data_IF_367827117243
#
_entry.id   IF_367827117243
#
_cell.length_a   1.000
_cell.length_b   1.000
_cell.length_c   1.000
_cell.angle_alpha   90.00
_cell.angle_beta   90.00
_cell.angle_gamma   90.00
#
_symmetry.space_group_name_H-M   'P 1'
#
loop_
_entity.id
_entity.type
_entity.pdbx_description
1 polymer ?
#
# COMPACT_ATOMS: atom_id res chain seq x y z
N UNK A 1 -30.43 3.30 34.81
CA UNK A 1 -30.48 4.73 33.96
C UNK A 1 -29.15 5.36 33.51
N UNK A 2 -28.79 5.69 34.86
CA UNK A 2 -27.01 5.91 34.53
C UNK A 2 -25.68 5.06 33.88
N UNK A 3 -25.90 3.44 34.74
CA UNK A 3 -25.11 2.90 34.41
C UNK A 3 -25.29 2.58 32.82
N UNK A 4 -26.33 2.36 32.12
CA UNK A 4 -26.88 2.17 30.70
C UNK A 4 -26.33 3.22 29.91
N UNK A 5 -25.90 4.12 30.43
CA UNK A 5 -25.54 5.69 28.97
C UNK A 5 -23.82 5.37 29.64
N UNK A 6 -23.62 4.99 30.57
CA UNK A 6 -22.09 5.01 30.92
C UNK A 6 -21.58 3.92 29.53
N UNK A 7 -22.16 2.53 29.50
CA UNK A 7 -21.78 1.93 29.12
C UNK A 7 -21.86 1.74 28.00
N UNK A 8 -23.49 2.82 26.89
CA UNK A 8 -23.00 2.62 25.79
C UNK A 8 -21.98 3.75 25.11
N UNK A 9 -21.76 4.90 26.23
CA UNK A 9 -20.90 5.94 25.82
C UNK A 9 -19.45 5.08 25.73
N UNK A 10 -18.91 4.64 26.31
CA UNK A 10 -17.78 3.54 26.51
C UNK A 10 -17.86 2.82 25.24
N UNK A 11 -18.78 1.95 25.05
CA UNK A 11 -18.99 1.14 23.80
C UNK A 11 -18.75 2.18 22.42
N UNK A 12 -19.59 3.37 22.25
CA UNK A 12 -18.83 3.92 21.69
C UNK A 12 -17.62 4.33 20.93
N UNK A 13 -17.11 5.00 22.67
CA UNK A 13 -15.47 5.48 22.04
C UNK A 13 -14.07 4.24 21.86
N UNK A 14 -14.70 3.19 22.48
CA UNK A 14 -14.10 1.95 21.57
C UNK A 14 -14.35 1.44 20.26
N UNK A 15 -15.45 1.51 19.49
CA UNK A 15 -15.99 1.86 18.16
C UNK A 15 -15.15 2.56 17.47
N UNK A 16 -14.64 3.94 18.31
CA UNK A 16 -14.29 4.70 17.66
C UNK A 16 -13.13 4.87 17.52
N UNK A 17 -12.16 4.60 18.48
CA UNK A 17 -10.84 4.14 18.97
C UNK A 17 -10.58 2.90 17.55
N UNK A 18 -10.87 1.72 16.99
CA UNK A 18 -10.66 0.83 16.67
C UNK A 18 -11.27 0.89 14.90
N UNK A 19 -12.11 1.89 14.79
CA UNK A 19 -11.81 2.42 13.43
C UNK A 19 -10.77 3.48 13.17
N UNK A 20 -10.33 4.43 14.27
CA UNK A 20 -9.74 5.63 13.53
C UNK A 20 -7.86 4.53 13.60
N UNK A 21 -8.28 3.19 14.33
CA UNK A 21 -7.08 2.74 14.26
C UNK A 21 -6.74 1.52 12.43
N UNK A 22 -7.93 1.56 12.13
CA UNK A 22 -8.31 0.12 11.05
C UNK A 22 -7.54 1.77 9.77
N UNK A 23 -8.09 3.02 10.14
CA UNK A 23 -8.02 4.35 8.78
C UNK A 23 -6.93 4.64 8.95
N UNK A 24 -5.82 4.11 10.54
CA UNK A 24 -4.66 4.75 10.04
C UNK A 24 -3.56 3.51 9.69
N UNK A 25 -3.59 2.56 9.59
CA UNK A 25 -3.51 1.22 9.01
C UNK A 25 -3.47 1.28 7.20
N UNK A 26 -4.30 1.93 6.74
CA UNK A 26 -5.25 1.59 5.65
C UNK A 26 -3.93 2.89 5.21
N UNK A 27 -4.20 3.98 5.40
CA UNK A 27 -3.36 5.44 5.03
C UNK A 27 -2.39 4.96 5.26
N UNK A 28 -1.66 4.18 6.13
CA UNK A 28 -0.20 3.56 5.59
C UNK A 28 0.04 3.04 4.53
N UNK A 29 -0.49 2.32 4.32
CA UNK A 29 -0.48 0.75 3.56
C UNK A 29 -0.82 1.83 1.91
N UNK A 30 -1.40 2.58 1.36
CA UNK A 30 -2.16 3.27 0.54
C UNK A 30 -0.47 4.02 0.25
N UNK A 31 0.18 4.87 1.54
CA UNK A 31 1.28 5.79 1.54
C UNK A 31 2.18 5.06 0.78
N UNK A 32 2.94 3.97 1.34
CA UNK A 32 3.91 2.93 1.07
C UNK A 32 3.48 2.44 -0.58
N UNK A 33 2.25 2.42 -0.64
CA UNK A 33 1.89 2.00 -1.94
C UNK A 33 2.35 2.80 -3.14
N UNK A 34 1.91 4.27 -2.80
CA UNK A 34 2.17 5.73 -3.14
C UNK A 34 3.84 5.99 -3.52
N UNK A 35 4.55 5.38 -2.45
CA UNK A 35 6.17 5.67 -2.58
C UNK A 35 6.52 4.77 -3.42
N UNK A 36 5.95 3.21 -3.76
CA UNK A 36 6.71 2.44 -4.23
C UNK A 36 6.30 2.49 -5.97
N UNK A 37 5.46 3.41 -5.72
CA UNK A 37 4.61 3.87 -7.37
C UNK A 37 5.48 4.86 -7.67
N UNK A 38 6.09 5.58 -7.18
CA UNK A 38 6.66 6.68 -7.37
C UNK A 38 8.25 6.50 -7.63
N UNK A 39 9.06 5.40 -6.79
CA UNK A 39 10.53 4.69 -7.11
C UNK A 39 10.40 3.94 -8.74
N UNK A 40 9.58 3.71 -8.75
CA UNK A 40 8.89 2.57 -10.03
C UNK A 40 8.97 3.22 -11.18
N UNK A 41 8.51 4.58 -10.62
CA UNK A 41 8.22 5.57 -12.12
C UNK A 41 9.70 6.22 -12.60
N UNK A 42 10.23 6.50 -11.50
CA UNK A 42 11.95 7.00 -11.32
C UNK A 42 12.61 6.23 -11.90
N UNK A 43 12.87 4.92 -11.27
CA UNK A 43 13.78 4.01 -12.36
C UNK A 43 13.23 4.11 -13.56
N UNK A 44 12.36 3.66 -14.22
CA UNK A 44 11.75 3.44 -15.61
C UNK A 44 12.15 5.01 -16.57
N UNK A 45 11.75 5.95 -15.92
CA UNK A 45 12.50 7.13 -16.14
C UNK A 45 13.95 7.22 -16.52
N UNK A 46 14.65 7.08 -15.50
CA UNK A 46 16.36 6.76 -15.80
C UNK A 46 17.09 5.93 -16.22
N UNK A 47 16.38 4.34 -16.58
CA UNK A 47 16.45 3.44 -17.79
C UNK A 47 16.36 4.01 -19.12
N UNK A 48 14.92 4.40 -19.31
CA UNK A 48 14.46 4.92 -20.57
C UNK A 48 15.60 6.22 -20.68
N UNK A 49 15.66 7.06 -19.88
CA UNK A 49 16.81 8.01 -20.35
C UNK A 49 18.11 7.65 -20.78
N UNK A 50 18.43 6.68 -20.13
CA UNK A 50 19.95 5.83 -20.25
C UNK A 50 19.74 4.90 -21.60
N UNK A 51 19.04 4.37 -22.05
CA UNK A 51 19.06 3.48 -23.28
C UNK A 51 18.30 4.11 -24.32
N UNK A 52 17.75 5.44 -24.27
CA UNK A 52 17.59 6.55 -24.97
C UNK A 52 19.08 7.01 -25.75
N UNK A 53 19.87 7.74 -24.83
CA UNK A 53 20.58 8.26 -24.76
C UNK A 53 22.05 7.26 -25.47
N UNK A 54 21.81 5.55 -25.34
CA UNK A 54 22.48 4.70 -25.74
C UNK A 54 22.18 3.85 -27.15
N UNK A 55 21.16 4.00 -27.47
CA UNK A 55 20.38 3.11 -28.70
C UNK A 55 21.01 2.99 -29.69
N UNK A 56 22.43 3.22 -30.15
CA UNK A 56 23.22 3.26 -31.40
C UNK A 56 24.27 1.88 -30.24
N UNK A 57 24.09 1.46 -29.65
CA UNK A 57 25.37 0.72 -28.63
C UNK A 57 24.39 -1.10 -28.71
N UNK A 58 25.16 -1.96 -29.13
CA UNK A 58 24.59 -3.26 -29.61
C UNK A 58 24.89 -3.92 -28.21
N UNK A 59 24.08 -4.47 -27.80
CA UNK A 59 24.58 -5.38 -26.14
C UNK A 59 23.77 -4.66 -25.09
N UNK A 60 22.61 -3.44 -25.53
CA UNK A 60 22.28 -2.53 -23.98
C UNK A 60 21.95 -3.52 -22.80
N UNK A 61 21.15 -4.51 -23.32
CA UNK A 61 20.42 -5.80 -22.17
C UNK A 61 21.35 -5.83 -21.62
N UNK A 62 23.00 -6.50 -21.95
CA UNK A 62 23.55 -7.20 -21.08
C UNK A 62 24.28 -5.78 -20.41
N UNK A 63 24.26 -4.65 -20.32
CA UNK A 63 25.05 -3.68 -19.59
C UNK A 63 25.00 -3.56 -18.45
N UNK A 64 25.59 -3.64 -17.33
CA UNK A 64 25.19 -3.80 -15.93
C UNK A 64 24.21 -2.70 -15.29
N UNK A 65 24.42 -1.63 -15.96
CA UNK A 65 23.39 -0.61 -15.17
C UNK A 65 21.91 -0.99 -15.68
N UNK A 66 21.96 -1.46 -16.52
CA UNK A 66 20.69 -1.87 -17.08
C UNK A 66 20.40 -2.76 -16.68
N UNK A 67 20.74 -4.12 -16.55
CA UNK A 67 20.83 -4.99 -15.52
C UNK A 67 19.92 -4.57 -13.93
N UNK A 68 20.95 -4.11 -13.34
CA UNK A 68 20.80 -3.39 -11.98
C UNK A 68 19.43 -2.34 -12.11
N UNK A 69 18.92 -1.91 -13.14
CA UNK A 69 17.55 -1.11 -12.78
C UNK A 69 16.76 -2.10 -13.30
N UNK A 70 16.59 -3.20 -13.86
CA UNK A 70 15.64 -3.99 -14.32
C UNK A 70 15.76 -4.85 -13.19
N UNK A 71 16.43 -5.74 -12.42
CA UNK A 71 16.44 -5.91 -11.11
C UNK A 71 15.74 -5.31 -9.98
N UNK A 72 15.87 -3.85 -10.06
CA UNK A 72 15.63 -3.05 -9.05
C UNK A 72 14.04 -2.88 -9.29
N UNK A 73 13.66 -2.80 -10.45
CA UNK A 73 12.16 -2.23 -11.09
C UNK A 73 11.75 -3.73 -10.89
N UNK A 74 11.84 -5.18 -11.15
CA UNK A 74 11.20 -6.27 -10.57
C UNK A 74 11.55 -6.23 -9.12
N UNK A 75 11.89 -6.32 -8.50
CA UNK A 75 11.93 -6.15 -6.99
C UNK A 75 10.94 -5.11 -6.30
N UNK A 76 10.56 -4.27 -7.07
CA UNK A 76 9.73 -2.72 -6.74
C UNK A 76 8.49 -3.11 -6.91
N UNK A 77 8.78 -4.03 -8.02
CA UNK A 77 7.14 -4.38 -8.57
C UNK A 77 6.49 -5.63 -7.71
N UNK A 78 7.27 -6.69 -7.18
CA UNK A 78 7.38 -7.54 -5.92
C UNK A 78 6.90 -6.73 -5.06
N UNK A 79 7.54 -5.86 -4.34
CA UNK A 79 7.12 -5.09 -3.24
C UNK A 79 5.91 -4.71 -3.35
N UNK A 80 5.55 -3.74 -4.47
CA UNK A 80 4.09 -3.06 -4.79
C UNK A 80 2.82 -4.37 -4.75
N UNK A 81 2.94 -5.56 -5.55
CA UNK A 81 2.22 -6.52 -5.15
C UNK A 81 2.13 -7.06 -3.42
N UNK A 82 2.75 -6.98 -2.57
CA UNK A 82 2.58 -7.62 -1.37
C UNK A 82 1.90 -6.66 -0.85
N UNK A 83 2.36 -5.02 -0.77
CA UNK A 83 1.79 -3.67 -0.48
C UNK A 83 -0.01 -3.77 -0.97
N UNK A 84 0.17 -3.92 -2.22
CA UNK A 84 -1.67 -4.40 -2.88
C UNK A 84 -2.50 -5.16 -2.07
N UNK A 85 -1.60 -6.66 -2.01
CA UNK A 85 -2.25 -7.64 -0.91
C UNK A 85 -2.57 -7.13 1.10
N UNK A 86 -1.56 -6.86 0.90
CA UNK A 86 -1.70 -6.21 2.65
C UNK A 86 -3.04 -5.12 2.98
N UNK A 87 -3.28 -4.05 1.52
CA UNK A 87 -3.99 -3.13 1.52
C UNK A 87 -5.30 -3.69 1.48
N UNK A 88 -5.56 -4.84 0.40
CA UNK A 88 -6.88 -5.79 0.45
C UNK A 88 -6.99 -6.79 1.97
N UNK A 89 -6.21 -7.22 2.08
CA UNK A 89 -6.43 -7.83 3.20
C UNK A 89 -6.89 -6.87 4.43
N UNK A 90 -6.54 -5.54 4.62
CA UNK A 90 -7.13 -4.42 5.39
C UNK A 90 -8.15 -3.95 5.20
N UNK A 91 -8.67 -3.93 4.34
CA UNK A 91 -9.84 -3.66 4.01
C UNK A 91 -10.97 -4.66 3.93
N UNK A 92 -10.94 -5.72 3.81
CA UNK A 92 -11.40 -7.06 3.83
C UNK A 92 -11.66 -7.07 5.10
N UNK A 93 -10.79 -6.91 6.00
CA UNK A 93 -10.99 -7.32 8.15
C UNK A 93 -11.94 -5.98 8.12
N UNK A 94 -11.07 -4.89 7.78
CA UNK A 94 -12.17 -3.94 8.00
C UNK A 94 -14.25 -4.11 7.50
N UNK A 95 -14.42 -4.61 6.27
CA UNK A 95 -15.47 -4.83 5.87
C UNK A 95 -15.81 -6.03 6.84
N UNK A 96 -15.37 -7.07 7.17
CA UNK A 96 -15.79 -7.86 7.69
C UNK A 96 -16.46 -8.08 9.52
N UNK A 97 -15.60 -6.98 9.74
CA UNK A 97 -15.70 -6.33 11.20
C UNK A 97 -17.13 -5.66 10.90
N UNK A 98 -17.48 -4.39 10.05
CA UNK A 98 -18.69 -4.01 10.23
C UNK A 98 -19.84 -4.86 9.60
N UNK A 99 -19.78 -5.90 8.99
CA UNK A 99 -20.75 -6.99 8.56
C UNK A 99 -20.80 -7.86 9.91
N UNK A 100 -20.25 -7.45 10.50
CA UNK A 100 -20.19 -8.57 12.36
C UNK A 100 -20.52 -7.61 13.17
N UNK A 101 -20.80 -6.35 12.76
CA UNK A 101 -21.87 -4.86 13.83
C UNK A 101 -23.12 -4.82 13.47
N UNK A 102 -24.17 -5.95 12.60
CA UNK A 102 -25.34 -5.32 12.10
C UNK A 102 -25.89 -5.14 13.34
N UNK A 103 -26.43 -3.66 13.60
CA UNK A 103 -27.49 -3.26 14.45
C UNK A 103 -27.91 -3.94 15.74
N UNK A 104 -28.01 -2.53 16.34
CA UNK A 104 -28.97 -2.90 17.50
C UNK A 104 -29.30 -1.64 17.63
N UNK A 105 -30.18 -1.65 16.59
CA UNK A 105 -31.50 -0.61 16.77
C UNK A 105 -32.20 -0.61 18.05
#
# INVERSE_FOLDING_TARGET
MIDTIAKSLRKSLHIAADLAGDMTRIARARLDIASTKKDIRRNQAELGAFVHENLTQTDLAEHPQVQAWVNELNALQEQLTEREEVLEALQQEQAARADAEPNLD
#
